data_IF_343196085938
#
_entry.id   IF_343196085938
#
_cell.length_a   1.000
_cell.length_b   1.000
_cell.length_c   1.000
_cell.angle_alpha   90.00
_cell.angle_beta   90.00
_cell.angle_gamma   90.00
#
_symmetry.space_group_name_H-M   'P 1'
#
loop_
_entity.id
_entity.type
_entity.pdbx_description
1 polymer ?
#
# COMPACT_ATOMS: atom_id res chain seq x y z
N UNK A 1 -13.20 0.13 -6.32
CA UNK A 1 -11.93 -0.19 -5.12
C UNK A 1 -12.57 1.08 -4.44
N UNK A 2 -11.67 2.35 -5.44
CA UNK A 2 -11.97 3.82 -4.99
C UNK A 2 -12.64 4.76 -6.63
N UNK A 3 -12.92 5.82 -6.16
CA UNK A 3 -13.71 6.66 -7.24
C UNK A 3 -12.81 7.34 -8.01
N UNK A 4 -13.13 7.68 -9.08
CA UNK A 4 -12.07 8.80 -10.14
C UNK A 4 -11.92 10.05 -9.76
N UNK A 5 -12.79 10.46 -8.47
CA UNK A 5 -12.19 11.78 -8.18
C UNK A 5 -11.02 11.68 -6.78
N UNK A 6 -10.90 10.31 -6.64
CA UNK A 6 -10.04 10.15 -5.55
C UNK A 6 -8.71 9.75 -5.86
N UNK A 7 -7.70 9.64 -5.09
CA UNK A 7 -6.21 9.48 -5.83
C UNK A 7 -5.91 8.63 -4.03
N UNK A 8 -5.30 7.30 -4.37
CA UNK A 8 -4.36 6.95 -2.91
C UNK A 8 -3.28 7.40 -3.11
N UNK A 9 -2.60 8.09 -1.76
CA UNK A 9 -1.48 8.52 -1.54
C UNK A 9 -0.74 7.39 -0.66
N UNK A 10 0.53 6.55 -1.14
CA UNK A 10 0.76 5.41 -0.41
C UNK A 10 2.17 5.97 0.13
N UNK A 11 2.88 5.74 1.15
CA UNK A 11 3.87 5.69 1.82
C UNK A 11 4.32 4.25 2.58
N UNK A 12 5.61 4.05 1.58
CA UNK A 12 6.18 2.39 1.22
C UNK A 12 6.76 2.32 2.72
N UNK A 13 7.20 3.53 3.51
CA UNK A 13 8.27 3.41 4.81
C UNK A 13 7.20 3.09 5.95
N UNK A 14 5.80 2.59 5.61
CA UNK A 14 4.81 2.56 6.52
C UNK A 14 5.09 1.22 7.03
N UNK A 15 5.61 0.55 6.07
CA UNK A 15 6.21 -1.14 6.71
C UNK A 15 7.03 -2.07 6.53
N UNK A 16 7.83 -2.49 6.44
CA UNK A 16 9.09 -3.33 6.63
C UNK A 16 9.07 -3.80 5.33
N UNK A 17 10.28 -3.59 4.35
CA UNK A 17 10.44 -3.99 3.11
C UNK A 17 11.28 -5.49 3.47
N UNK A 18 10.81 -6.54 2.98
CA UNK A 18 10.99 -7.79 3.06
C UNK A 18 12.11 -8.03 1.73
N UNK A 19 13.53 -8.81 2.71
CA UNK A 19 14.72 -9.11 2.29
C UNK A 19 14.75 -9.51 0.54
N UNK A 20 13.49 -10.49 1.05
CA UNK A 20 13.69 -11.38 -0.79
C UNK A 20 13.21 -10.45 -2.07
N UNK A 21 12.45 -9.58 -1.80
CA UNK A 21 12.15 -8.49 -3.18
C UNK A 21 12.95 -7.84 -3.54
N UNK A 22 14.53 -7.81 -2.28
CA UNK A 22 15.36 -6.87 -2.70
C UNK A 22 16.30 -7.81 -3.75
N UNK A 23 16.31 -9.22 -3.52
CA UNK A 23 16.99 -10.21 -3.82
C UNK A 23 16.60 -10.59 -5.39
N UNK A 24 14.85 -11.09 -5.45
CA UNK A 24 14.49 -10.80 -6.55
C UNK A 24 14.49 -10.11 -7.63
N UNK A 25 14.68 -9.03 -6.95
CA UNK A 25 15.13 -7.49 -7.79
C UNK A 25 16.48 -7.35 -8.60
N UNK A 26 17.71 -7.89 -7.92
CA UNK A 26 18.30 -8.05 -8.16
C UNK A 26 18.99 -9.38 -8.92
N UNK A 27 18.26 -10.37 -8.37
CA UNK A 27 18.29 -11.82 -9.41
C UNK A 27 17.69 -11.47 -11.05
N UNK A 28 16.49 -11.00 -11.31
CA UNK A 28 15.93 -10.47 -12.47
C UNK A 28 16.14 -8.81 -12.77
N UNK A 29 17.41 -8.92 -12.43
CA UNK A 29 17.80 -7.13 -12.66
C UNK A 29 16.43 -6.54 -13.31
N UNK A 30 15.62 -6.44 -12.10
CA UNK A 30 14.46 -5.32 -12.74
C UNK A 30 14.38 -4.03 -11.92
N UNK A 31 13.51 -3.41 -12.80
CA UNK A 31 13.56 -1.79 -12.41
C UNK A 31 12.88 -1.98 -11.39
N UNK A 32 12.72 -1.00 -10.35
CA UNK A 32 11.93 -0.69 -9.18
C UNK A 32 10.29 -0.48 -9.59
N UNK A 33 9.96 0.20 -10.67
CA UNK A 33 8.38 0.29 -11.04
C UNK A 33 7.99 -0.87 -11.70
N UNK A 34 8.94 -1.78 -11.91
CA UNK A 34 8.52 -3.51 -12.44
C UNK A 34 8.33 -4.24 -11.36
N UNK A 35 9.06 -4.16 -10.37
CA UNK A 35 8.67 -4.58 -8.75
C UNK A 35 7.62 -4.49 -8.41
N UNK A 36 7.02 -2.98 -8.48
CA UNK A 36 6.06 -2.56 -7.93
C UNK A 36 4.82 -3.04 -8.68
N UNK A 37 4.69 -3.52 -10.10
CA UNK A 37 4.03 -3.82 -10.65
C UNK A 37 3.59 -5.13 -10.82
N UNK A 38 4.67 -6.00 -10.16
CA UNK A 38 4.31 -7.24 -10.33
C UNK A 38 4.68 -8.07 -9.08
N UNK A 39 4.87 -7.91 -8.24
CA UNK A 39 4.94 -8.06 -6.84
C UNK A 39 3.89 -6.82 -5.35
N UNK A 40 3.55 -8.04 -4.59
CA UNK A 40 2.37 -7.03 -3.84
C UNK A 40 3.90 -6.15 -2.77
N UNK A 41 4.95 -6.40 -3.09
CA UNK A 41 5.73 -5.64 -2.01
C UNK A 41 5.38 -6.05 -0.55
N UNK A 42 5.20 -7.01 -0.31
CA UNK A 42 4.82 -6.87 1.62
C UNK A 42 3.51 -7.06 1.43
N UNK A 43 2.53 -6.25 1.08
CA UNK A 43 1.12 -5.72 1.63
C UNK A 43 -0.02 -6.42 0.36
N UNK A 44 -0.32 -8.15 1.42
CA UNK A 44 -1.46 -8.52 0.45
C UNK A 44 -2.98 -8.38 0.25
N UNK A 45 -3.21 -7.28 1.19
CA UNK A 45 -4.60 -6.56 0.79
C UNK A 45 -4.69 -4.97 1.11
N UNK A 46 -5.40 -4.42 0.64
CA UNK A 46 -5.86 -2.92 0.95
C UNK A 46 -7.08 -2.77 1.63
N UNK A 47 -7.52 -2.00 2.46
CA UNK A 47 -9.16 -1.88 3.25
C UNK A 47 -8.96 -0.22 3.47
N UNK A 48 -9.95 0.41 2.43
CA UNK A 48 -10.20 1.65 2.62
C UNK A 48 -11.22 2.03 3.32
N UNK A 49 -10.67 2.51 4.69
CA UNK A 49 -11.51 3.08 6.07
C UNK A 49 -11.56 3.92 6.07
N UNK A 50 -12.62 4.42 6.83
CA UNK A 50 -13.03 5.68 7.08
C UNK A 50 -12.30 5.77 8.10
N UNK A 51 -11.88 7.35 8.27
CA UNK A 51 -10.61 7.92 9.57
C UNK A 51 -11.12 7.42 11.08
N UNK A 52 -12.20 7.62 11.41
CA UNK A 52 -12.63 7.29 12.83
C UNK A 52 -12.80 6.00 13.13
N UNK A 53 -12.49 4.62 11.68
CA UNK A 53 -12.93 3.41 12.09
C UNK A 53 -11.34 2.55 12.25
N UNK A 54 -10.28 3.45 12.14
CA UNK A 54 -8.94 2.72 11.91
C UNK A 54 -8.19 2.18 12.85
N UNK A 55 -8.66 2.56 13.86
CA UNK A 55 -8.42 2.09 14.91
C UNK A 55 -9.02 0.69 16.02
N UNK A 56 -10.57 0.58 15.60
CA UNK A 56 -11.18 -0.54 15.68
C UNK A 56 -11.19 -1.49 14.70
N UNK A 57 -10.86 -1.01 13.28
CA UNK A 57 -10.08 -1.99 12.03
C UNK A 57 -9.07 -2.71 12.43
N UNK A 58 -7.75 -2.01 12.90
CA UNK A 58 -6.31 -2.53 13.04
C UNK A 58 -7.06 -3.67 14.17
N UNK A 59 -7.32 -2.84 15.81
CA UNK A 59 -7.38 -4.20 16.60
C UNK A 59 -8.26 -5.20 16.32
N UNK A 60 -9.15 -4.89 15.63
CA UNK A 60 -9.99 -6.34 14.82
C UNK A 60 -9.06 -7.36 14.03
N UNK A 61 -8.07 -6.81 13.09
CA UNK A 61 -7.09 -7.96 12.19
C UNK A 61 -6.46 -8.06 13.29
N UNK A 62 -5.76 -7.80 14.74
CA UNK A 62 -4.45 -7.68 15.83
C UNK A 62 -5.55 -9.05 16.13
N UNK A 63 -6.71 -8.89 16.45
CA UNK A 63 -7.40 -9.98 17.37
C UNK A 63 -7.07 -11.61 16.51
N UNK A 64 -7.73 -10.88 15.50
CA UNK A 64 -7.34 -12.75 14.28
C UNK A 64 -6.30 -13.03 13.83
N UNK A 65 -5.05 -12.15 14.46
CA UNK A 65 -3.65 -12.78 14.32
C UNK A 65 -3.29 -11.96 12.87
N UNK A 66 -3.92 -10.87 12.42
CA UNK A 66 -3.60 -10.75 11.29
C UNK A 66 -2.53 -9.24 11.27
N UNK A 67 -0.83 -9.21 10.67
CA UNK A 67 -0.65 -7.72 10.56
C UNK A 67 -0.89 -7.02 9.81
N UNK A 68 -1.57 -5.66 10.17
CA UNK A 68 -1.75 -4.55 9.89
C UNK A 68 -0.80 -3.37 9.78
N UNK A 69 -0.70 -2.78 8.47
CA UNK A 69 -0.09 -1.07 8.37
C UNK A 69 -1.37 -0.07 8.21
N UNK A 70 -1.20 1.32 8.93
CA UNK A 70 -1.77 2.45 8.07
C UNK A 70 -0.69 2.84 6.91
N UNK A 71 -0.99 2.73 5.66
CA UNK A 71 -0.17 2.68 4.51
C UNK A 71 -0.31 3.87 3.63
N UNK A 72 -1.02 4.61 3.96
CA UNK A 72 -1.32 5.79 3.30
C UNK A 72 -2.85 6.98 3.68
N UNK A 73 -3.97 7.26 2.34
CA UNK A 73 -4.86 7.71 2.50
C UNK A 73 -5.60 8.42 1.67
N UNK A 74 -6.57 8.60 1.66
CA UNK A 74 -7.06 8.95 0.19
C UNK A 74 -7.29 10.08 -0.16
N UNK A 75 -7.13 11.05 -1.10
CA UNK A 75 -7.70 12.54 -0.96
C UNK A 75 -8.35 12.97 -2.60
N UNK A 76 -8.88 14.02 -2.66
CA UNK A 76 -9.28 14.55 -3.98
C UNK A 76 -8.10 14.56 -5.07
N UNK A 77 -8.54 13.81 -6.11
CA UNK A 77 -7.48 13.49 -7.15
C UNK A 77 -6.90 14.73 -7.92
N UNK A 78 -5.49 15.47 -7.94
CA UNK A 78 -5.16 16.11 -8.80
C UNK A 78 -5.72 16.12 -10.44
N UNK A 79 -6.16 17.12 -11.50
CA UNK A 79 -6.17 17.33 -12.65
C UNK A 79 -4.59 16.64 -13.01
N UNK A 80 -5.25 15.85 -13.96
CA UNK A 80 -3.93 15.11 -14.78
C UNK A 80 -2.91 14.16 -13.72
N UNK A 81 -3.28 13.84 -12.93
CA UNK A 81 -2.79 12.71 -12.07
C UNK A 81 -2.93 11.48 -12.11
N UNK A 82 -2.11 10.59 -11.98
CA UNK A 82 -2.26 9.24 -11.49
C UNK A 82 -3.74 9.05 -10.51
N UNK A 83 -4.44 8.11 -10.52
CA UNK A 83 -5.20 7.07 -9.32
C UNK A 83 -4.34 6.68 -8.24
N UNK A 84 -3.07 6.32 -8.17
CA UNK A 84 -2.47 5.63 -7.05
C UNK A 84 -0.48 6.27 -7.34
N UNK A 85 -0.52 6.88 -6.20
CA UNK A 85 1.08 7.36 -6.00
C UNK A 85 1.89 6.81 -4.91
N UNK A 86 2.89 6.45 -5.20
CA UNK A 86 3.46 5.74 -4.22
C UNK A 86 4.61 6.58 -4.31
N UNK A 87 5.08 7.04 -2.89
CA UNK A 87 6.40 8.20 -1.91
C UNK A 87 7.35 7.39 -1.77
#
# INVERSE_FOLDING_TARGET
MIGDALQARIDPQCWPQLPIFNYLKQLGQLADDDCWKTFNMGIGMVLAVAPENVELVQNRLAEAGERSYQIGRLIKRPQGSTKIEIK
#
